data_IF_837702249789
#
_entry.id   IF_837702249789
#
_cell.length_a   1.000
_cell.length_b   1.000
_cell.length_c   1.000
_cell.angle_alpha   90.00
_cell.angle_beta   90.00
_cell.angle_gamma   90.00
#
_symmetry.space_group_name_H-M   'P 1'
#
loop_
_entity.id
_entity.type
_entity.pdbx_description
1 polymer ?
#
# COMPACT_ATOMS: atom_id res chain seq x y z
N UNK A 1 -49.01 30.63 -49.74
CA UNK A 1 -49.38 29.32 -50.87
C UNK A 1 -48.43 28.07 -50.00
N UNK A 2 -48.62 27.42 -49.38
CA UNK A 2 -48.52 26.24 -49.27
C UNK A 2 -46.71 25.62 -48.88
N UNK A 3 -46.61 25.59 -47.40
CA UNK A 3 -45.80 24.28 -46.42
C UNK A 3 -45.05 23.63 -47.43
N UNK A 4 -43.59 23.93 -46.86
CA UNK A 4 -42.64 22.83 -47.02
C UNK A 4 -42.64 21.98 -45.72
N UNK A 5 -43.72 20.60 -45.90
CA UNK A 5 -43.65 19.21 -45.03
C UNK A 5 -42.18 19.46 -44.22
N UNK A 6 -42.95 19.09 -42.69
CA UNK A 6 -42.13 18.48 -41.95
C UNK A 6 -41.35 17.47 -42.39
N UNK A 7 -39.98 17.12 -41.83
CA UNK A 7 -39.66 15.85 -41.62
C UNK A 7 -39.14 15.59 -40.36
N UNK A 8 -39.30 14.60 -39.91
CA UNK A 8 -40.01 14.02 -38.28
C UNK A 8 -38.27 13.49 -38.50
N UNK A 9 -37.28 13.89 -38.09
CA UNK A 9 -36.04 13.62 -37.58
C UNK A 9 -36.38 12.93 -36.24
N UNK A 10 -35.59 11.44 -36.37
CA UNK A 10 -35.80 10.68 -35.23
C UNK A 10 -35.27 11.07 -34.36
N UNK A 11 -35.68 11.35 -33.01
CA UNK A 11 -34.35 11.52 -32.30
C UNK A 11 -34.13 10.28 -31.23
N UNK A 12 -33.11 10.29 -32.00
CA UNK A 12 -31.94 8.99 -31.61
C UNK A 12 -31.44 9.11 -30.14
N UNK A 13 -32.28 8.46 -29.90
CA UNK A 13 -31.88 7.82 -27.96
C UNK A 13 -30.84 7.13 -27.95
N UNK A 14 -29.80 7.75 -28.20
CA UNK A 14 -28.08 7.28 -27.56
C UNK A 14 -28.27 7.89 -26.10
N UNK A 15 -28.73 7.43 -25.07
CA UNK A 15 -28.37 7.77 -23.82
C UNK A 15 -26.92 6.67 -23.85
N UNK A 16 -25.91 7.25 -24.08
CA UNK A 16 -24.85 6.08 -24.52
C UNK A 16 -23.40 7.27 -23.94
N UNK A 17 -23.60 8.18 -23.27
CA UNK A 17 -22.99 8.80 -22.83
C UNK A 17 -22.27 8.33 -21.66
N UNK A 18 -21.75 6.70 -21.42
CA UNK A 18 -21.51 6.29 -20.65
C UNK A 18 -20.06 7.54 -20.11
N UNK A 19 -20.16 7.79 -19.34
CA UNK A 19 -19.36 8.67 -18.30
C UNK A 19 -18.38 7.55 -18.13
N UNK A 20 -17.17 7.80 -18.79
CA UNK A 20 -15.13 7.39 -18.86
C UNK A 20 -15.39 8.03 -17.63
N UNK A 21 -15.75 7.88 -16.61
CA UNK A 21 -14.74 8.20 -15.59
C UNK A 21 -13.65 7.37 -15.80
N UNK A 22 -12.28 8.42 -15.95
CA UNK A 22 -11.22 8.34 -16.01
C UNK A 22 -10.86 8.52 -14.29
N UNK A 23 -11.28 7.38 -13.87
CA UNK A 23 -10.39 7.01 -12.90
C UNK A 23 -9.23 7.47 -12.58
N UNK A 24 -8.47 8.20 -12.61
CA UNK A 24 -7.34 9.16 -12.52
C UNK A 24 -6.84 7.54 -11.82
N UNK A 25 -5.92 6.98 -11.97
CA UNK A 25 -4.98 6.47 -11.57
C UNK A 25 -4.67 7.07 -10.33
N UNK A 26 -4.71 6.99 -8.67
CA UNK A 26 -4.60 8.15 -7.98
C UNK A 26 -2.93 7.36 -7.52
N UNK A 27 -2.11 8.76 -8.64
CA UNK A 27 -1.45 9.02 -7.81
C UNK A 27 -0.96 8.99 -6.83
N UNK A 28 -0.53 7.81 -6.43
CA UNK A 28 0.29 8.17 -5.25
C UNK A 28 1.39 8.34 -5.23
N UNK A 29 1.63 9.57 -4.63
CA UNK A 29 3.40 10.45 -4.20
C UNK A 29 4.52 9.23 -4.25
N UNK A 30 5.16 9.59 -5.23
CA UNK A 30 6.36 8.20 -5.30
C UNK A 30 7.05 8.27 -3.94
N UNK A 31 6.55 7.76 -2.91
CA UNK A 31 6.87 6.96 -1.88
C UNK A 31 7.82 5.95 -2.21
N UNK A 32 8.82 5.85 -2.96
CA UNK A 32 9.99 4.75 -3.45
C UNK A 32 10.54 4.47 -1.87
N UNK A 33 9.36 3.15 -1.97
CA UNK A 33 10.31 2.02 -1.23
C UNK A 33 11.81 1.46 -1.74
N UNK A 34 12.56 1.85 -0.95
CA UNK A 34 14.10 1.51 -1.54
C UNK A 34 14.19 -0.15 -1.57
N UNK A 35 15.06 -0.79 -2.17
CA UNK A 35 15.74 -1.97 -2.35
C UNK A 35 15.53 -2.57 -1.31
N UNK A 36 16.73 -1.99 0.16
CA UNK A 36 16.35 -2.59 1.18
C UNK A 36 14.94 -2.62 2.25
N UNK A 37 13.97 -1.50 1.73
CA UNK A 37 12.94 -1.68 2.32
C UNK A 37 12.22 -2.82 1.82
N UNK A 38 12.30 -2.72 0.51
CA UNK A 38 11.62 -4.26 -0.02
C UNK A 38 12.12 -5.77 0.34
N UNK A 39 13.19 -5.54 0.04
CA UNK A 39 13.91 -6.87 0.28
C UNK A 39 13.34 -7.02 2.53
N UNK A 40 13.04 -6.62 3.41
CA UNK A 40 12.76 -6.48 4.15
C UNK A 40 11.78 -6.84 4.35
N UNK A 41 11.01 -6.58 3.13
CA UNK A 41 9.09 -6.44 3.20
C UNK A 41 9.01 -8.19 2.63
N UNK A 42 10.11 -8.29 1.51
CA UNK A 42 9.96 -9.86 1.05
C UNK A 42 10.08 -10.80 2.58
N UNK A 43 11.18 -10.46 3.04
CA UNK A 43 11.70 -11.53 4.36
C UNK A 43 10.75 -11.57 5.05
N UNK A 44 9.96 -9.89 5.73
CA UNK A 44 9.04 -10.63 6.32
C UNK A 44 7.71 -11.27 5.90
N UNK A 45 7.06 -11.09 4.80
CA UNK A 45 6.49 -12.16 4.71
C UNK A 45 6.34 -13.97 4.51
N UNK A 46 7.72 -13.49 3.49
CA UNK A 46 8.24 -14.92 3.55
C UNK A 46 8.32 -15.71 5.06
N UNK A 47 8.56 -15.37 6.12
CA UNK A 47 8.74 -15.47 7.76
C UNK A 47 6.80 -15.57 8.56
N UNK A 48 5.86 -14.80 7.28
CA UNK A 48 4.77 -15.32 7.88
C UNK A 48 3.97 -14.18 8.13
N UNK A 49 4.70 -12.75 8.25
CA UNK A 49 4.21 -12.02 8.32
C UNK A 49 2.70 -11.19 7.89
N UNK A 50 1.87 -10.63 8.01
CA UNK A 50 0.84 -10.86 7.30
C UNK A 50 -0.01 -8.96 7.70
N UNK A 51 -0.10 -8.05 6.21
CA UNK A 51 -0.11 -7.07 6.24
C UNK A 51 0.20 -6.44 4.90
N UNK A 52 -0.07 -5.24 4.52
CA UNK A 52 0.34 -4.47 3.77
C UNK A 52 1.47 -3.81 3.58
N UNK A 53 2.11 -3.32 2.35
CA UNK A 53 3.62 -3.01 2.33
C UNK A 53 4.25 -1.93 3.78
N UNK A 54 3.39 -0.95 3.67
CA UNK A 54 3.35 0.32 4.39
C UNK A 54 2.68 -0.57 6.23
N UNK A 55 2.14 -1.45 6.47
CA UNK A 55 1.64 -2.22 7.47
C UNK A 55 3.10 -2.90 8.30
N UNK A 56 4.06 -3.59 7.25
CA UNK A 56 5.23 -4.10 7.47
C UNK A 56 6.28 -3.35 7.86
N UNK A 57 6.22 -1.95 7.28
CA UNK A 57 7.41 -1.40 7.31
C UNK A 57 7.12 -0.94 8.82
N UNK A 58 5.74 0.04 8.90
CA UNK A 58 5.56 0.62 10.30
C UNK A 58 5.93 -0.12 11.40
N UNK A 59 5.41 -1.57 11.04
CA UNK A 59 5.99 -2.39 12.32
C UNK A 59 6.98 -2.70 12.21
N UNK A 60 7.71 -2.80 11.27
CA UNK A 60 9.21 -3.19 11.56
C UNK A 60 9.69 -2.00 12.14
N UNK A 61 9.71 -0.45 11.87
CA UNK A 61 10.14 0.72 12.41
C UNK A 61 10.00 0.68 13.64
N UNK A 62 8.70 0.06 14.56
CA UNK A 62 8.24 -0.30 15.66
C UNK A 62 8.99 -1.04 16.49
N UNK A 63 9.49 -2.58 16.04
CA UNK A 63 10.00 -3.26 16.29
C UNK A 63 11.44 -2.49 16.64
N UNK A 64 11.99 -1.66 15.59
CA UNK A 64 13.54 -1.17 15.75
C UNK A 64 13.60 -0.11 16.88
N UNK A 65 12.24 0.89 17.13
CA UNK A 65 12.46 1.75 18.19
C UNK A 65 12.21 0.55 19.40
N UNK A 66 11.38 -0.11 19.67
CA UNK A 66 11.36 -1.21 21.41
C UNK A 66 13.22 -1.24 21.73
N UNK A 67 13.44 -2.10 20.43
CA UNK A 67 14.71 -2.71 20.66
C UNK A 67 15.80 -1.43 21.26
N UNK A 68 16.12 -0.35 19.95
CA UNK A 68 16.51 0.98 20.69
C UNK A 68 16.75 1.58 21.56
N UNK A 69 15.38 1.38 22.59
CA UNK A 69 14.98 1.65 23.25
C UNK A 69 15.40 0.89 24.63
N UNK A 70 15.23 -0.27 24.62
CA UNK A 70 16.06 -1.74 25.57
C UNK A 70 14.62 -1.89 26.00
N UNK A 71 13.36 -1.81 25.29
CA UNK A 71 12.41 -2.65 26.19
C UNK A 71 13.11 -4.56 25.55
N UNK A 72 13.84 -4.66 24.99
CA UNK A 72 13.70 -5.98 24.88
C UNK A 72 13.30 -6.81 23.79
N UNK A 73 13.57 -7.81 23.23
CA UNK A 73 12.75 -8.67 22.09
C UNK A 73 11.69 -8.91 22.45
N UNK A 74 11.08 -9.41 23.45
CA UNK A 74 10.12 -10.08 23.79
C UNK A 74 8.74 -8.81 23.89
N UNK A 75 9.24 -7.35 24.45
CA UNK A 75 8.34 -5.85 24.01
C UNK A 75 8.27 -5.95 22.36
N UNK A 76 9.50 -6.39 21.54
CA UNK A 76 8.55 -5.81 20.35
C UNK A 76 8.37 -6.98 19.44
N UNK A 77 8.48 -7.80 19.58
CA UNK A 77 7.22 -9.32 19.05
C UNK A 77 5.88 -9.31 19.33
N UNK A 78 5.16 -8.79 20.98
CA UNK A 78 4.25 -8.55 21.43
C UNK A 78 3.69 -7.33 21.02
N UNK A 79 4.48 -6.32 20.61
CA UNK A 79 3.86 -5.39 19.51
C UNK A 79 3.63 -5.68 17.99
N UNK A 80 4.45 -6.60 17.68
CA UNK A 80 4.36 -6.72 16.06
C UNK A 80 4.21 -8.33 15.85
N UNK A 81 5.23 -9.17 15.52
CA UNK A 81 5.93 -10.74 15.73
C UNK A 81 6.86 -10.64 15.46
N UNK A 82 7.46 -12.38 16.19
CA UNK A 82 8.24 -12.40 15.83
C UNK A 82 8.98 -12.62 14.34
N UNK A 83 8.26 -12.87 13.22
CA UNK A 83 8.43 -12.34 11.75
C UNK A 83 8.93 -11.44 11.74
N UNK A 84 8.20 -10.22 12.12
CA UNK A 84 8.83 -8.61 11.97
C UNK A 84 10.08 -8.66 12.76
N UNK A 85 10.25 -9.32 13.78
CA UNK A 85 11.39 -8.77 14.59
C UNK A 85 12.54 -9.48 14.13
N UNK A 86 12.49 -10.32 13.77
CA UNK A 86 13.39 -11.28 13.29
C UNK A 86 13.89 -10.43 11.23
N UNK A 87 13.15 -10.27 10.62
CA UNK A 87 13.22 -9.29 9.72
C UNK A 87 14.10 -7.82 9.56
N UNK A 88 12.84 -7.48 10.64
CA UNK A 88 13.76 -6.27 11.09
C UNK A 88 15.03 -5.69 11.71
N UNK A 89 15.59 -7.00 12.44
CA UNK A 89 17.07 -7.15 13.15
C UNK A 89 17.98 -7.62 12.06
N UNK A 90 17.28 -8.37 11.03
CA UNK A 90 18.47 -9.00 9.82
C UNK A 90 18.73 -7.57 8.58
N UNK A 91 17.27 -6.34 8.75
CA UNK A 91 18.16 -5.28 7.38
C UNK A 91 17.89 -4.31 8.04
N UNK A 92 16.83 -3.62 9.33
CA UNK A 92 16.40 -2.04 9.45
C UNK A 92 17.36 -2.07 10.90
N UNK A 93 17.33 -2.62 11.52
CA UNK A 93 18.15 -2.51 12.72
C UNK A 93 19.09 -3.15 13.36
N UNK A 94 20.06 -3.62 12.48
CA UNK A 94 21.25 -4.39 12.59
C UNK A 94 21.90 -4.57 13.36
N UNK A 95 22.06 -3.21 14.41
CA UNK A 95 22.64 -2.49 15.45
C UNK A 95 22.04 -3.12 16.71
N UNK A 96 20.63 -3.46 16.95
CA UNK A 96 19.75 -3.25 18.09
C UNK A 96 19.93 -4.14 19.31
N UNK A 97 20.21 -3.72 20.08
CA UNK A 97 20.18 -4.53 21.26
C UNK A 97 19.40 -5.87 21.50
N UNK A 98 19.31 -6.77 22.00
CA UNK A 98 18.73 -7.82 22.16
C UNK A 98 18.15 -7.85 23.73
#
# INVERSE_FOLDING_TARGET
MFTNVIRLGVVALAAGAVAVSSAGVADAWPTTVTPEMQQYIDNARGAGATGDDDTLLSQGYLACRLLYTGQGVAAAEAATSPAVVGAARGMLCTQAPG
#
